data_IF_520956407649
#
_entry.id   IF_520956407649
#
_cell.length_a   1.000
_cell.length_b   1.000
_cell.length_c   1.000
_cell.angle_alpha   90.00
_cell.angle_beta   90.00
_cell.angle_gamma   90.00
#
_symmetry.space_group_name_H-M   'P 1'
#
loop_
_entity.id
_entity.type
_entity.pdbx_description
1 polymer ?
#
# COMPACT_ATOMS: atom_id res chain seq x y z
N UNK A 1 1.61 -6.43 -20.24
CA UNK A 1 2.45 -7.54 -20.65
C UNK A 1 3.64 -7.77 -19.23
N UNK A 2 2.57 -8.51 -18.35
CA UNK A 2 3.14 -9.06 -17.09
C UNK A 2 3.58 -8.15 -16.11
N UNK A 3 3.34 -6.85 -16.15
CA UNK A 3 3.71 -5.65 -14.83
C UNK A 3 2.46 -4.88 -15.19
N UNK A 4 2.08 -5.49 -13.45
CA UNK A 4 1.01 -4.12 -13.32
C UNK A 4 1.75 -2.48 -13.36
N UNK A 5 0.47 -1.87 -14.31
CA UNK A 5 0.36 -0.26 -14.40
C UNK A 5 -0.72 0.03 -14.67
N UNK A 6 -1.07 2.19 -14.34
CA UNK A 6 -2.29 2.53 -14.56
C UNK A 6 -2.10 2.23 -16.32
N UNK A 7 -3.22 1.53 -17.17
CA UNK A 7 -3.40 1.83 -18.54
C UNK A 7 -3.27 3.25 -18.82
N UNK A 8 -3.89 4.09 -18.38
CA UNK A 8 -4.59 5.83 -18.28
C UNK A 8 -2.93 6.31 -18.72
N UNK A 9 -1.91 5.63 -17.86
CA UNK A 9 -0.75 6.47 -17.84
C UNK A 9 0.26 5.42 -18.40
N UNK A 10 -0.06 4.65 -19.32
CA UNK A 10 1.09 3.68 -19.68
C UNK A 10 1.05 3.97 -21.36
N UNK A 11 2.25 4.80 -21.84
CA UNK A 11 2.22 5.07 -23.17
C UNK A 11 2.38 3.73 -24.26
N UNK A 12 2.23 3.62 -25.65
CA UNK A 12 2.18 2.39 -26.25
C UNK A 12 3.15 2.12 -27.04
N UNK A 13 3.77 3.24 -27.26
CA UNK A 13 5.48 3.00 -27.63
C UNK A 13 6.33 2.40 -26.90
N UNK A 14 6.05 3.14 -25.27
CA UNK A 14 6.70 2.10 -24.20
C UNK A 14 6.36 0.38 -24.24
N UNK A 15 5.17 0.49 -23.93
CA UNK A 15 4.27 -1.19 -23.75
C UNK A 15 5.27 -1.89 -25.07
N UNK A 16 5.11 -1.60 -26.25
CA UNK A 16 5.57 -2.27 -27.08
C UNK A 16 6.93 -2.56 -27.22
N UNK A 17 7.44 -1.27 -26.87
CA UNK A 17 9.15 -1.85 -26.73
C UNK A 17 9.64 -2.90 -26.00
N UNK A 18 8.73 -3.49 -24.97
CA UNK A 18 9.16 -4.79 -24.40
C UNK A 18 9.37 -6.03 -24.76
N UNK A 19 8.08 -6.46 -25.55
CA UNK A 19 7.77 -7.86 -26.19
C UNK A 19 7.24 -7.99 -27.69
N UNK A 20 7.12 -6.78 -28.42
CA UNK A 20 6.56 -6.65 -29.66
C UNK A 20 5.24 -6.10 -29.92
N UNK A 21 4.74 -6.84 -28.88
CA UNK A 21 2.94 -7.17 -28.59
C UNK A 21 2.52 -6.97 -27.54
N UNK A 22 1.53 -5.87 -27.16
CA UNK A 22 1.12 -5.40 -25.72
C UNK A 22 0.29 -6.36 -25.53
N UNK A 23 0.05 -7.36 -24.71
CA UNK A 23 -0.82 -8.20 -23.97
C UNK A 23 -1.16 -7.27 -22.45
N UNK A 24 -2.69 -7.05 -22.83
CA UNK A 24 -3.31 -6.69 -21.70
C UNK A 24 -3.89 -7.53 -20.97
N UNK A 25 -3.67 -7.58 -19.43
CA UNK A 25 -4.35 -8.99 -18.72
C UNK A 25 -5.35 -8.11 -17.24
N UNK A 26 -6.04 -8.85 -16.57
CA UNK A 26 -6.60 -8.26 -15.10
C UNK A 26 -5.41 -8.74 -14.41
N UNK A 27 -5.55 -7.86 -13.38
CA UNK A 27 -4.72 -8.01 -12.01
C UNK A 27 -5.24 -9.76 -11.30
N UNK A 28 -4.35 -10.84 -11.34
CA UNK A 28 -4.51 -11.82 -11.39
C UNK A 28 -4.46 -12.29 -9.87
N UNK A 29 -4.35 -11.57 -8.73
CA UNK A 29 -4.53 -11.51 -7.19
C UNK A 29 -5.85 -11.27 -6.77
N UNK A 30 -6.30 -10.34 -7.80
CA UNK A 30 -8.07 -10.40 -7.46
C UNK A 30 -9.10 -10.79 -7.79
N UNK A 31 -9.93 -11.35 -7.55
CA UNK A 31 -11.03 -12.06 -8.58
C UNK A 31 -11.87 -11.20 -9.90
N UNK A 32 -11.76 -11.83 -10.66
CA UNK A 32 -12.54 -11.15 -11.91
C UNK A 32 -13.63 -11.29 -11.82
N UNK A 33 -14.38 -10.02 -11.85
CA UNK A 33 -15.52 -10.06 -12.21
C UNK A 33 -16.04 -10.73 -13.39
N UNK A 34 -15.49 -9.76 -14.62
CA UNK A 34 -15.34 -10.00 -15.94
C UNK A 34 -14.19 -9.18 -16.80
N UNK A 35 -13.97 -9.79 -18.06
CA UNK A 35 -12.58 -9.29 -18.77
C UNK A 35 -11.22 -8.59 -18.16
N UNK A 36 -11.71 -7.50 -18.22
CA UNK A 36 -9.93 -6.97 -16.75
C UNK A 36 -10.85 -5.87 -15.97
N UNK A 37 -12.00 -6.17 -15.72
CA UNK A 37 -12.79 -5.88 -14.32
C UNK A 37 -12.53 -7.06 -12.93
N UNK A 38 -11.55 -6.24 -12.36
CA UNK A 38 -11.48 -7.05 -10.88
C UNK A 38 -11.89 -6.48 -9.98
N UNK A 39 -12.64 -7.39 -9.13
CA UNK A 39 -12.42 -6.80 -7.68
C UNK A 39 -11.85 -6.28 -6.51
N UNK A 40 -11.80 -5.44 -6.25
CA UNK A 40 -10.59 -4.78 -5.83
C UNK A 40 -11.32 -4.35 -4.04
N UNK A 41 -12.35 -4.54 -3.71
CA UNK A 41 -13.01 -4.49 -2.33
C UNK A 41 -12.67 -4.49 -1.24
N UNK A 42 -11.62 -5.93 -1.15
CA UNK A 42 -10.32 -5.84 0.28
C UNK A 42 -9.57 -4.81 0.40
N UNK A 43 -9.39 -3.70 -0.47
CA UNK A 43 -8.13 -2.82 -0.20
C UNK A 43 -8.99 -2.10 0.69
N UNK A 44 -10.40 -1.22 0.29
CA UNK A 44 -10.64 -0.53 1.61
C UNK A 44 -10.93 -1.36 2.78
N UNK A 45 -11.61 -3.24 2.52
CA UNK A 45 -11.99 -3.37 3.60
C UNK A 45 -10.96 -3.83 4.61
N UNK A 46 -9.72 -3.99 4.25
CA UNK A 46 -8.34 -3.57 4.86
C UNK A 46 -8.04 -2.31 5.84
N UNK A 47 -8.38 -1.02 5.12
CA UNK A 47 -8.10 0.00 5.20
C UNK A 47 -9.10 0.52 6.61
N UNK A 48 -10.36 -0.36 6.56
CA UNK A 48 -11.52 -0.49 7.86
C UNK A 48 -11.17 -1.45 8.63
N UNK A 49 -9.92 -2.51 8.47
CA UNK A 49 -9.88 -3.20 9.68
C UNK A 49 -8.78 -2.97 10.16
N UNK A 50 -7.56 -2.00 9.30
CA UNK A 50 -6.82 -1.12 10.29
C UNK A 50 -6.96 0.07 11.29
N UNK A 51 -8.29 0.26 10.72
CA UNK A 51 -8.42 1.46 11.49
C UNK A 51 -7.79 2.95 10.60
N UNK A 52 -8.01 2.96 9.74
CA UNK A 52 -7.18 4.04 9.31
C UNK A 52 -7.98 5.44 8.93
N UNK A 53 -8.07 5.95 9.78
CA UNK A 53 -9.14 7.08 10.16
C UNK A 53 -8.30 7.81 11.26
N UNK A 54 -8.33 9.20 11.51
CA UNK A 54 -8.65 9.75 12.65
C UNK A 54 -9.31 10.09 13.02
N UNK A 55 -9.34 9.45 14.24
CA UNK A 55 -10.30 9.33 15.67
C UNK A 55 -11.06 10.91 16.35
N UNK A 56 -12.13 11.07 16.94
CA UNK A 56 -12.94 12.38 16.64
C UNK A 56 -11.74 12.57 17.95
N UNK A 57 -11.14 13.80 18.42
CA UNK A 57 -10.60 14.58 19.43
C UNK A 57 -9.13 14.00 19.33
N UNK A 58 -8.87 13.68 18.62
CA UNK A 58 -7.67 12.98 18.10
C UNK A 58 -6.49 14.78 17.66
N UNK A 59 -5.59 14.56 18.52
CA UNK A 59 -4.35 16.17 18.33
C UNK A 59 -3.46 15.79 16.84
N UNK A 60 -4.09 16.25 15.54
CA UNK A 60 -2.94 16.01 14.54
C UNK A 60 -1.53 16.95 14.93
N UNK A 61 -0.43 16.41 15.04
CA UNK A 61 0.61 17.26 14.63
C UNK A 61 1.02 17.41 13.31
N UNK A 62 0.61 18.95 12.58
CA UNK A 62 0.86 19.06 11.26
C UNK A 62 2.82 19.14 11.14
N UNK A 63 3.16 18.26 10.73
CA UNK A 63 4.28 18.20 10.47
C UNK A 63 4.00 18.77 8.47
N UNK A 64 4.31 20.12 8.25
CA UNK A 64 4.74 20.57 6.80
C UNK A 64 5.04 19.36 5.64
N UNK A 65 4.68 19.09 4.86
CA UNK A 65 5.78 18.45 3.95
C UNK A 65 6.17 17.34 3.73
N UNK A 66 5.88 16.69 4.75
CA UNK A 66 6.33 14.95 5.23
C UNK A 66 6.30 13.74 4.56
N UNK A 67 6.74 13.02 5.58
CA UNK A 67 5.93 11.58 5.27
C UNK A 67 4.60 11.16 4.79
N UNK A 68 3.63 11.89 5.89
CA UNK A 68 2.30 11.99 5.91
C UNK A 68 1.86 12.53 4.19
N UNK A 69 2.49 13.22 3.53
CA UNK A 69 1.89 14.03 2.33
C UNK A 69 2.02 13.16 1.21
N UNK A 70 3.44 12.33 1.17
CA UNK A 70 3.62 11.39 0.17
C UNK A 70 3.14 10.01 0.65
N UNK A 71 2.50 9.46 1.76
CA UNK A 71 1.83 8.67 2.16
C UNK A 71 0.52 8.63 1.49
N UNK A 72 0.30 10.18 1.56
CA UNK A 72 -1.46 10.73 0.94
C UNK A 72 -1.27 10.90 -0.49
N UNK A 73 -0.47 10.39 -1.24
CA UNK A 73 -0.74 10.28 -2.79
C UNK A 73 -1.03 8.54 -2.96
N UNK A 74 -0.93 8.10 -2.61
CA UNK A 74 -1.53 6.11 -2.68
C UNK A 74 -3.21 6.46 -3.21
N UNK A 75 -2.82 6.13 -4.19
CA UNK A 75 -4.50 5.93 -5.49
C UNK A 75 -5.16 4.46 -4.76
N UNK A 76 -4.27 4.05 -4.37
CA UNK A 76 -5.04 2.52 -3.87
C UNK A 76 -5.51 1.67 -5.44
N UNK A 77 -4.61 1.73 -6.12
CA UNK A 77 -4.38 0.89 -7.15
C UNK A 77 -4.01 -0.71 -7.01
N UNK A 78 -3.56 -1.00 -6.30
CA UNK A 78 -3.27 -2.82 -6.12
C UNK A 78 -2.48 -3.03 -6.85
N UNK A 79 -1.52 -1.92 -7.65
CA UNK A 79 -0.51 -2.37 -8.49
C UNK A 79 0.93 -2.77 -7.23
N UNK A 80 1.09 -2.41 -6.24
CA UNK A 80 1.75 -2.90 -5.31
C UNK A 80 1.46 -4.60 -4.82
N UNK A 81 0.37 -4.88 -4.94
CA UNK A 81 0.19 -5.91 -4.18
C UNK A 81 0.02 -7.13 -4.82
N UNK A 82 -0.27 -6.58 -6.48
CA UNK A 82 0.04 -7.63 -7.62
C UNK A 82 1.32 -8.62 -7.42
N UNK A 83 2.59 -7.41 -7.60
CA UNK A 83 3.53 -7.76 -7.63
C UNK A 83 4.05 -8.88 -6.27
N UNK A 84 3.91 -8.61 -5.08
CA UNK A 84 4.29 -8.55 -3.61
C UNK A 84 4.07 -10.19 -3.45
N UNK A 85 4.88 -10.86 -3.35
CA UNK A 85 4.78 -12.62 -3.60
C UNK A 85 4.26 -13.16 -2.01
N UNK A 86 4.33 -12.21 -1.02
CA UNK A 86 2.96 -12.42 0.49
C UNK A 86 1.74 -12.09 0.34
N UNK A 87 1.76 -11.47 -0.64
CA UNK A 87 0.13 -11.01 -0.83
C UNK A 87 -0.74 -12.10 -1.26
N UNK A 88 -1.96 -12.26 -0.94
CA UNK A 88 -2.88 -13.08 -1.15
C UNK A 88 -4.31 -12.20 -1.04
N UNK A 89 -4.68 -12.41 -2.03
CA UNK A 89 -6.37 -11.82 -1.29
C UNK A 89 -7.20 -12.82 -0.38
N UNK A 90 -7.64 -11.89 0.76
CA UNK A 90 -8.62 -12.64 1.72
C UNK A 90 -7.35 -13.17 2.86
N UNK A 91 -5.95 -12.80 2.70
CA UNK A 91 -4.81 -13.14 3.66
C UNK A 91 -4.79 -11.96 4.49
N UNK A 92 -4.46 -12.75 5.53
CA UNK A 92 -4.17 -11.78 7.11
C UNK A 92 -3.21 -10.57 6.69
N UNK A 93 -2.17 -10.77 5.74
CA UNK A 93 -1.18 -9.91 5.08
C UNK A 93 -1.81 -8.37 4.28
N UNK A 94 -1.74 -7.31 4.55
CA UNK A 94 -2.27 -6.32 3.43
C UNK A 94 -1.51 -5.78 2.99
N UNK A 95 -0.45 -5.99 3.14
CA UNK A 95 0.69 -5.44 2.32
C UNK A 95 1.25 -3.73 2.04
N UNK A 96 1.59 -3.50 0.74
CA UNK A 96 2.15 -2.21 0.55
C UNK A 96 0.79 -0.85 0.68
N UNK A 97 -0.22 -1.47 0.50
CA UNK A 97 -1.65 -0.84 0.11
C UNK A 97 -1.98 -0.44 1.76
N UNK A 98 -1.53 -1.01 3.05
CA UNK A 98 -2.14 -0.55 4.08
C UNK A 98 -0.51 -0.38 4.89
N UNK A 99 0.08 -0.14 4.62
CA UNK A 99 1.23 0.52 5.18
C UNK A 99 1.15 1.67 5.10
N UNK A 100 1.18 1.94 3.71
CA UNK A 100 1.44 3.84 3.27
C UNK A 100 0.68 4.38 3.69
N UNK A 101 -0.73 4.08 3.96
CA UNK A 101 -1.74 4.88 4.35
C UNK A 101 -1.20 4.67 6.13
N UNK A 102 -0.98 3.35 6.55
CA UNK A 102 -0.87 3.90 7.87
C UNK A 102 0.47 4.92 8.38
N UNK A 103 1.52 5.01 7.50
CA UNK A 103 2.42 6.29 7.95
C UNK A 103 2.17 7.63 7.80
N UNK A 104 0.84 7.70 6.96
CA UNK A 104 0.21 8.85 6.93
C UNK A 104 -0.61 9.29 8.48
N UNK A 105 -0.65 8.13 8.95
CA UNK A 105 -1.17 8.24 10.74
C UNK A 105 -0.48 8.32 11.86
N UNK A 106 0.58 7.41 11.47
CA UNK A 106 1.44 7.00 12.54
C UNK A 106 2.35 8.17 12.44
N UNK A 107 2.72 9.19 11.50
CA UNK A 107 3.62 9.79 11.87
C UNK A 107 2.52 11.54 12.52
N UNK A 108 1.22 11.50 11.97
CA UNK A 108 0.47 12.80 12.70
C UNK A 108 -0.11 12.22 14.06
N UNK A 109 -0.49 11.23 14.31
CA UNK A 109 -0.95 10.87 15.70
C UNK A 109 0.27 11.34 17.05
N UNK A 110 -0.04 11.57 18.06
CA UNK A 110 0.73 11.50 19.01
C UNK A 110 0.86 10.12 19.63
N UNK A 111 2.21 9.79 20.32
CA UNK A 111 2.74 8.03 20.66
C UNK A 111 1.48 7.48 21.25
N UNK A 112 0.66 8.48 22.52
CA UNK A 112 -0.20 8.41 23.70
C UNK A 112 -1.36 7.80 22.57
N UNK A 113 -1.77 7.81 21.22
CA UNK A 113 -2.60 7.56 20.22
C UNK A 113 -2.50 6.09 19.48
N UNK A 114 -1.08 5.79 19.34
CA UNK A 114 -0.68 4.93 18.50
C UNK A 114 -0.74 3.53 18.44
N UNK A 115 -0.92 3.41 19.63
CA UNK A 115 -0.94 2.26 20.63
C UNK A 115 -1.59 1.06 20.05
N UNK A 116 -2.93 1.16 19.81
CA UNK A 116 -3.99 0.26 18.95
C UNK A 116 -3.45 0.45 17.29
N UNK A 117 -3.05 1.49 17.08
CA UNK A 117 -2.61 1.56 15.13
C UNK A 117 -1.44 0.47 15.12
N UNK A 118 -0.49 0.67 16.33
CA UNK A 118 0.68 0.03 16.12
C UNK A 118 0.54 -1.45 16.19
N UNK A 119 -0.46 -2.33 17.04
CA UNK A 119 -1.16 -3.41 17.18
C UNK A 119 -1.84 -4.10 15.65
N UNK A 120 -2.42 -3.49 15.20
CA UNK A 120 -3.06 -3.63 13.99
C UNK A 120 -1.90 -3.65 13.08
N UNK A 121 -0.91 -2.69 12.82
CA UNK A 121 0.24 -2.51 11.67
C UNK A 121 0.98 -3.90 12.29
N UNK A 122 1.00 -4.51 13.44
CA UNK A 122 2.11 -5.41 13.73
C UNK A 122 1.41 -6.61 12.46
N UNK A 123 0.17 -6.88 13.15
CA UNK A 123 -0.46 -8.00 12.56
C UNK A 123 -0.61 -7.98 10.88
N UNK A 124 -0.98 -6.86 10.32
CA UNK A 124 -1.50 -7.15 9.05
C UNK A 124 -0.29 -6.53 8.01
N UNK A 125 0.03 -5.49 8.78
CA UNK A 125 1.46 -5.50 8.20
C UNK A 125 2.83 -6.42 8.14
N UNK A 126 3.51 -5.78 9.42
CA UNK A 126 4.47 -5.82 9.74
C UNK A 126 5.06 -7.44 9.54
N UNK A 127 4.53 -8.26 10.25
CA UNK A 127 4.88 -9.94 10.46
C UNK A 127 5.04 -10.65 9.10
N UNK A 128 3.68 -10.10 8.06
CA UNK A 128 3.71 -11.00 6.62
C UNK A 128 4.89 -10.27 5.77
N UNK A 129 5.55 -9.24 5.81
CA UNK A 129 5.93 -8.69 4.79
C UNK A 129 7.64 -9.35 4.94
N UNK A 130 7.79 -10.12 4.14
CA UNK A 130 8.84 -10.92 3.55
C UNK A 130 10.08 -9.53 2.86
N UNK A 131 9.83 -8.55 3.05
CA UNK A 131 11.03 -7.65 2.38
C UNK A 131 11.35 -7.56 1.38
N UNK A 132 10.65 -8.15 0.16
CA UNK A 132 11.22 -8.44 -1.34
C UNK A 132 10.98 -7.28 -1.92
N UNK A 133 10.57 -6.12 -1.43
CA UNK A 133 10.40 -4.54 -2.13
C UNK A 133 10.31 -4.85 -3.82
N UNK A 134 9.29 -5.40 -4.34
CA UNK A 134 8.69 -5.37 -5.40
C UNK A 134 7.69 -4.13 -5.84
N UNK A 135 7.42 -4.39 -4.68
CA UNK A 135 6.29 -2.61 -4.68
C UNK A 135 7.19 -1.02 -4.67
N UNK A 136 8.16 -1.34 -4.29
CA UNK A 136 8.87 -0.22 -4.73
C UNK A 136 8.88 0.49 -6.25
N UNK A 137 9.25 -0.45 -7.15
CA UNK A 137 9.39 -0.99 -8.53
C UNK A 137 8.48 -0.60 -9.30
N UNK A 138 7.39 -0.78 -8.83
CA UNK A 138 5.92 -0.89 -9.62
C UNK A 138 4.92 0.09 -9.43
N UNK A 139 5.06 0.74 -8.26
CA UNK A 139 3.97 2.31 -7.90
C UNK A 139 4.00 3.45 -9.04
N UNK A 140 2.69 3.56 -9.78
CA UNK A 140 2.62 4.34 -10.57
C UNK A 140 2.77 6.19 -9.84
N UNK A 141 2.34 6.25 -8.50
CA UNK A 141 2.55 7.26 -8.03
C UNK A 141 4.21 7.84 -7.67
N UNK A 142 4.68 6.85 -8.02
CA UNK A 142 6.27 7.05 -7.69
C UNK A 142 6.39 7.21 -6.23
N UNK A 143 5.54 6.69 -5.36
CA UNK A 143 5.98 6.35 -4.09
C UNK A 143 6.97 5.48 -2.74
N UNK A 144 8.14 5.73 -2.51
CA UNK A 144 9.00 5.10 -2.12
C UNK A 144 8.67 4.16 -1.00
N UNK A 145 7.86 3.24 -1.35
CA UNK A 145 7.22 2.44 -0.70
C UNK A 145 8.21 1.38 0.49
N UNK A 146 9.51 1.78 0.03
CA UNK A 146 10.43 1.66 1.15
C UNK A 146 10.70 2.25 2.14
N UNK A 147 10.96 3.38 1.72
CA UNK A 147 10.77 4.44 2.88
C UNK A 147 9.52 4.23 3.81
N UNK A 148 8.17 4.57 2.82
CA UNK A 148 7.27 4.28 4.14
C UNK A 148 7.20 2.67 4.94
N UNK A 149 7.72 1.56 4.56
CA UNK A 149 7.82 0.65 5.36
C UNK A 149 8.89 0.93 6.24
N UNK A 150 10.17 1.32 6.12
CA UNK A 150 10.55 1.44 7.11
C UNK A 150 10.39 2.67 8.22
N UNK A 151 9.50 3.44 7.89
CA UNK A 151 9.12 4.65 8.93
C UNK A 151 7.80 3.95 9.43
N UNK A 152 6.92 3.14 9.45
CA UNK A 152 5.95 2.93 10.19
C UNK A 152 6.30 1.84 10.74
N UNK A 153 7.53 0.99 10.44
CA UNK A 153 8.08 -0.19 11.17
C UNK A 153 8.55 0.84 12.12
N UNK A 154 9.84 1.59 12.25
CA UNK A 154 10.01 2.41 13.31
C UNK A 154 9.26 3.18 13.99
N UNK A 155 8.06 3.55 13.97
CA UNK A 155 7.24 4.53 14.86
C UNK A 155 6.20 3.08 15.36
N UNK A 156 5.77 1.71 14.71
CA UNK A 156 5.09 1.09 15.11
C UNK A 156 5.70 -0.06 16.14
N UNK A 157 6.90 -0.64 15.71
CA UNK A 157 7.49 -1.64 15.81
C UNK A 157 8.66 -1.38 16.79
N UNK A 158 9.86 -0.72 16.60
CA UNK A 158 11.03 -0.77 17.20
C UNK A 158 11.24 0.00 17.93
N UNK A 159 10.44 1.21 18.49
CA UNK A 159 10.85 2.54 19.32
C UNK A 159 9.60 2.04 20.14
N UNK A 160 9.07 1.34 20.52
CA UNK A 160 7.80 0.96 21.31
C UNK A 160 8.80 -0.01 22.79
N UNK A 161 9.67 -0.37 22.43
CA UNK A 161 10.65 -0.83 23.59
C UNK A 161 11.78 0.48 24.21
#
# INVERSE_FOLDING_TARGET
NKRPSLACDTFLREARKRNGVIVVEPLRKFPVIGDLLVDRSILFENLRTMQLWMKDGSTVKKEDGGEAYEASRCLQCGCCLEVCPNFMTGGEFFGAASFVPTTRLITELPKGEREELSALYRRHAYDGCGKALSCKKVCPAGIDTAHMLVQSNALAVWRQR
#
